data_IF_408895932239
#
_entry.id   IF_408895932239
#
_cell.length_a   1.000
_cell.length_b   1.000
_cell.length_c   1.000
_cell.angle_alpha   90.00
_cell.angle_beta   90.00
_cell.angle_gamma   90.00
#
_symmetry.space_group_name_H-M   'P 1'
#
loop_
_entity.id
_entity.type
_entity.pdbx_description
1 polymer ?
#
# COMPACT_ATOMS: atom_id res chain seq x y z
N UNK A 1 -16.75 8.07 -6.26
CA UNK A 1 -15.94 9.56 -6.83
C UNK A 1 -17.38 10.30 -7.89
N UNK A 2 -18.38 9.84 -7.65
CA UNK A 2 -19.34 10.91 -7.69
C UNK A 2 -19.19 12.07 -7.30
N UNK A 3 -19.03 13.32 -7.62
CA UNK A 3 -19.71 14.80 -6.66
C UNK A 3 -18.23 14.79 -6.04
N UNK A 4 -17.30 14.36 -6.45
CA UNK A 4 -15.42 14.52 -5.88
C UNK A 4 -15.34 15.57 -7.37
N UNK A 5 -13.88 15.73 -6.36
CA UNK A 5 -12.74 16.52 -7.99
C UNK A 5 -12.35 15.62 -8.92
N UNK A 6 -12.56 14.35 -8.40
CA UNK A 6 -11.91 13.32 -9.36
C UNK A 6 -13.13 12.20 -10.31
N UNK A 7 -14.29 13.20 -10.37
CA UNK A 7 -15.49 12.47 -11.15
C UNK A 7 -15.28 12.28 -12.46
N UNK A 8 -15.32 11.08 -12.95
CA UNK A 8 -15.20 10.94 -14.25
C UNK A 8 -14.01 10.49 -14.50
N UNK A 9 -12.85 10.72 -13.94
CA UNK A 9 -11.38 10.64 -13.86
C UNK A 9 -10.66 9.02 -13.79
N UNK A 10 -11.26 8.64 -12.17
CA UNK A 10 -11.26 7.64 -12.16
C UNK A 10 -12.78 6.58 -11.75
N UNK A 11 -12.51 5.19 -12.34
CA UNK A 11 -13.41 4.70 -12.42
C UNK A 11 -13.39 2.81 -11.98
N UNK A 12 -13.28 2.92 -10.63
CA UNK A 12 -12.84 1.60 -9.96
C UNK A 12 -13.72 0.23 -10.99
N UNK A 13 -13.07 -0.58 -11.62
CA UNK A 13 -13.52 -2.02 -12.04
C UNK A 13 -13.51 -3.35 -10.97
N UNK A 14 -14.24 -3.13 -9.94
CA UNK A 14 -13.82 -4.18 -9.03
C UNK A 14 -15.34 -5.19 -8.59
N UNK A 15 -15.34 -5.59 -8.83
CA UNK A 15 -16.26 -7.20 -8.37
C UNK A 15 -15.91 -7.83 -6.66
N UNK A 16 -17.07 -8.58 -6.27
CA UNK A 16 -16.51 -9.35 -5.01
C UNK A 16 -15.59 -10.18 -5.01
N UNK A 17 -14.96 -10.35 -5.56
CA UNK A 17 -14.30 -11.50 -6.12
C UNK A 17 -12.63 -10.75 -5.96
N UNK A 18 -12.69 -10.06 -5.78
CA UNK A 18 -11.24 -8.69 -5.92
C UNK A 18 -11.38 -8.32 -4.67
N UNK A 19 -12.38 -8.12 -4.09
CA UNK A 19 -11.92 -8.03 -1.83
C UNK A 19 -10.90 -8.71 -2.03
N UNK A 20 -9.62 -7.81 -1.38
CA UNK A 20 -8.75 -8.57 -0.20
C UNK A 20 -8.75 -9.84 0.35
N UNK A 21 -10.04 -9.84 1.16
CA UNK A 21 -10.00 -10.98 1.91
C UNK A 21 -10.59 -12.21 0.79
N UNK A 22 -11.26 -11.91 0.27
CA UNK A 22 -11.96 -13.05 -1.04
C UNK A 22 -10.67 -13.45 -1.32
N UNK A 23 -9.41 -12.47 -2.36
CA UNK A 23 -8.35 -13.06 -2.73
C UNK A 23 -7.33 -13.72 -1.45
N UNK A 24 -7.03 -13.62 -0.77
CA UNK A 24 -6.51 -14.19 0.48
C UNK A 24 -7.32 -15.50 0.51
N UNK A 25 -8.40 -15.27 0.51
CA UNK A 25 -9.06 -16.96 1.00
C UNK A 25 -8.82 -18.01 -0.29
N UNK A 26 -9.01 -17.82 -1.40
CA UNK A 26 -8.53 -18.48 -2.60
C UNK A 26 -6.91 -18.91 -2.55
N UNK A 27 -5.83 -18.09 -1.84
CA UNK A 27 -5.14 -18.61 -1.58
C UNK A 27 -4.40 -19.42 -0.61
N UNK A 28 -5.37 -19.48 0.04
CA UNK A 28 -5.19 -19.95 1.43
C UNK A 28 -4.77 -19.61 2.44
N UNK A 29 -5.38 -17.85 2.66
CA UNK A 29 -4.73 -17.60 4.45
C UNK A 29 -6.22 -16.35 4.54
N UNK A 30 -5.91 -16.42 5.85
CA UNK A 30 -6.92 -15.64 6.11
C UNK A 30 -5.89 -13.69 7.14
N UNK A 31 -6.61 -13.00 7.46
CA UNK A 31 -6.20 -11.95 7.72
C UNK A 31 -5.18 -12.16 8.48
N UNK A 32 -5.34 -12.97 9.69
CA UNK A 32 -4.28 -12.83 11.03
C UNK A 32 -3.49 -13.73 10.55
N UNK A 33 -3.24 -14.39 9.81
CA UNK A 33 -2.02 -15.37 8.99
C UNK A 33 -0.72 -14.65 8.74
N UNK A 34 -1.42 -12.97 8.38
CA UNK A 34 -0.33 -12.23 7.86
C UNK A 34 0.63 -12.07 8.61
N UNK A 35 1.97 -11.72 8.55
CA UNK A 35 2.83 -11.27 9.23
C UNK A 35 2.80 -9.73 9.46
N UNK A 36 2.82 -9.26 7.92
CA UNK A 36 2.85 -8.13 7.90
C UNK A 36 2.16 -7.15 6.88
N UNK A 37 1.66 -6.30 6.75
CA UNK A 37 1.40 -5.32 5.53
C UNK A 37 2.02 -4.32 5.16
N UNK A 38 2.38 -4.21 4.45
CA UNK A 38 3.06 -3.13 3.64
C UNK A 38 2.58 -2.25 2.89
N UNK A 39 1.97 -0.86 3.34
CA UNK A 39 1.42 -0.14 2.28
C UNK A 39 2.42 0.78 1.97
N UNK A 40 2.68 0.56 0.64
CA UNK A 40 3.32 1.44 -0.40
C UNK A 40 2.98 2.86 -0.24
N UNK A 41 1.53 3.36 0.22
CA UNK A 41 1.02 4.49 0.07
C UNK A 41 -0.71 4.51 0.23
N UNK A 42 -0.85 5.29 0.81
CA UNK A 42 -2.33 5.39 1.44
C UNK A 42 -3.30 5.63 0.35
N UNK A 43 -2.89 5.96 -1.16
CA UNK A 43 -3.96 5.51 -1.91
C UNK A 43 -5.17 4.53 -1.93
N UNK A 44 -6.40 5.25 -2.94
CA UNK A 44 -7.65 4.26 -2.18
C UNK A 44 -7.90 2.25 -2.82
N UNK A 45 -6.43 2.70 -4.46
CA UNK A 45 -6.73 1.19 -4.84
C UNK A 45 -5.01 0.68 -4.01
N UNK A 46 -4.33 1.01 -3.43
CA UNK A 46 -3.45 0.51 -2.52
C UNK A 46 -3.95 0.23 -1.25
N UNK A 47 -4.45 1.25 -0.35
CA UNK A 47 -4.98 1.02 1.06
C UNK A 47 -6.43 0.71 1.32
N UNK A 48 -7.49 0.87 -0.03
CA UNK A 48 -8.72 0.58 0.52
C UNK A 48 -9.37 -0.80 1.51
N UNK A 49 -8.74 -2.05 1.11
CA UNK A 49 -8.52 -2.91 2.19
C UNK A 49 -7.75 -3.17 2.97
N UNK A 50 -7.04 -2.20 3.57
CA UNK A 50 -6.70 -2.06 5.00
C UNK A 50 -7.25 -2.28 6.43
N UNK A 51 -8.90 -1.98 6.30
CA UNK A 51 -9.30 -2.68 7.25
C UNK A 51 -9.68 -3.89 7.79
N UNK A 52 -9.62 -4.44 6.87
CA UNK A 52 -9.24 -6.10 6.95
C UNK A 52 -8.58 -6.87 8.04
N UNK A 53 -7.50 -5.80 8.04
CA UNK A 53 -6.08 -6.09 8.65
C UNK A 53 -6.39 -5.29 10.29
N UNK A 54 -6.75 -6.09 11.07
CA UNK A 54 -7.28 -5.47 12.62
C UNK A 54 -6.32 -5.51 13.75
N UNK A 55 -5.44 -7.08 13.08
CA UNK A 55 -3.95 -7.51 14.11
C UNK A 55 -2.87 -7.47 13.85
N UNK A 56 -2.56 -7.25 12.42
CA UNK A 56 -1.52 -7.73 11.46
C UNK A 56 -0.80 -5.95 11.55
N UNK A 57 0.50 -5.90 12.07
CA UNK A 57 1.15 -4.35 11.87
C UNK A 57 0.91 -4.07 11.00
N UNK A 58 0.54 -2.78 10.01
CA UNK A 58 0.58 -2.08 8.93
C UNK A 58 1.72 -1.03 9.21
N UNK A 59 2.90 -1.45 8.10
CA UNK A 59 3.88 -0.85 7.61
C UNK A 59 3.71 0.14 6.70
N UNK A 60 3.65 1.65 7.18
CA UNK A 60 3.68 2.79 6.72
C UNK A 60 4.57 4.17 6.62
N UNK A 61 5.01 4.96 6.02
CA UNK A 61 5.84 5.92 6.04
C UNK A 61 5.21 6.83 6.85
N UNK A 62 5.56 7.89 7.59
CA UNK A 62 5.13 8.56 8.52
C UNK A 62 5.08 9.87 7.73
N UNK A 63 5.73 10.41 6.98
CA UNK A 63 5.07 11.30 5.72
C UNK A 63 3.59 11.03 4.89
N UNK A 64 3.43 9.39 4.67
CA UNK A 64 2.07 9.45 4.19
C UNK A 64 1.08 9.38 5.23
N UNK A 65 1.25 8.49 6.16
CA UNK A 65 0.17 8.78 7.64
C UNK A 65 -0.28 10.37 7.76
N UNK A 66 0.92 11.05 7.78
CA UNK A 66 0.41 12.12 7.91
C UNK A 66 -0.41 12.95 6.86
N UNK A 67 -0.20 12.62 5.66
CA UNK A 67 -0.77 13.33 4.69
C UNK A 67 -2.25 12.62 4.81
N UNK A 68 -2.16 11.61 4.79
CA UNK A 68 -3.88 11.12 4.85
C UNK A 68 -4.38 11.27 6.19
N UNK A 69 -4.12 11.60 7.12
CA UNK A 69 -5.20 12.17 8.20
C UNK A 69 -5.55 13.77 7.75
N UNK A 70 -4.90 14.46 6.70
CA UNK A 70 -5.10 15.87 6.67
C UNK A 70 -5.71 16.25 5.23
N UNK A 71 -5.76 15.66 4.28
CA UNK A 71 -5.92 15.54 2.79
C UNK A 71 -6.63 15.16 2.12
N UNK A 72 -7.27 15.76 1.47
CA UNK A 72 -8.80 15.69 1.00
C UNK A 72 -8.75 14.58 -0.46
N UNK A 73 -7.64 14.09 -1.15
CA UNK A 73 -7.08 13.35 -1.71
C UNK A 73 -7.16 11.80 -1.14
N UNK A 74 -7.15 11.74 -0.06
CA UNK A 74 -7.23 10.31 0.67
C UNK A 74 -8.25 9.73 1.30
N UNK A 75 -8.98 8.92 0.98
CA UNK A 75 -10.19 8.15 1.24
C UNK A 75 -9.96 7.99 2.87
N UNK A 76 -11.33 7.54 3.49
CA UNK A 76 -11.77 7.66 5.03
C UNK A 76 -11.05 6.24 5.46
N UNK A 77 -11.45 5.22 4.33
CA UNK A 77 -11.20 3.81 4.42
C UNK A 77 -9.59 3.56 4.34
N UNK A 78 -9.10 4.35 3.77
CA UNK A 78 -7.31 3.99 4.09
C UNK A 78 -6.78 4.52 5.09
N UNK A 79 -6.93 4.82 6.29
CA UNK A 79 -6.70 6.07 7.08
C UNK A 79 -7.43 5.73 8.25
N UNK A 80 -7.80 4.31 8.73
CA UNK A 80 -8.97 4.10 9.83
C UNK A 80 -8.04 4.07 11.07
N UNK A 81 -8.72 4.70 12.20
CA UNK A 81 -7.84 5.50 13.58
C UNK A 81 -7.00 4.25 14.70
N UNK A 82 -7.59 3.10 14.08
CA UNK A 82 -7.70 2.06 15.24
C UNK A 82 -6.81 0.73 14.85
N UNK A 83 -6.52 0.78 13.68
CA UNK A 83 -5.70 -0.32 12.92
C UNK A 83 -4.28 -0.36 13.69
N UNK A 84 -3.34 -1.55 13.67
CA UNK A 84 -1.80 -1.33 13.97
C UNK A 84 -1.19 -1.06 13.34
N UNK A 85 -1.16 0.26 13.03
CA UNK A 85 0.28 0.86 12.57
C UNK A 85 1.22 0.57 12.74
N UNK A 86 2.24 0.44 11.69
CA UNK A 86 3.99 -0.40 12.13
C UNK A 86 4.42 2.05 11.53
N UNK A 87 4.71 2.43 12.13
CA UNK A 87 4.96 4.03 11.63
C UNK A 87 6.29 3.51 11.42
N UNK A 88 6.46 3.59 10.43
CA UNK A 88 8.45 3.92 9.82
C UNK A 88 8.84 5.32 8.88
N UNK A 89 10.24 5.47 8.84
CA UNK A 89 10.46 6.96 8.62
C UNK A 89 11.87 6.31 7.35
N UNK A 90 12.04 6.70 6.30
CA UNK A 90 12.90 6.29 5.19
C UNK A 90 12.85 4.73 4.95
N UNK A 91 14.26 4.50 4.20
CA UNK A 91 14.46 3.18 4.27
C UNK A 91 14.34 2.11 5.29
N UNK A 92 13.94 1.23 4.90
CA UNK A 92 13.22 0.30 6.68
C UNK A 92 13.76 -1.60 5.81
N UNK A 93 14.26 -2.16 6.42
CA UNK A 93 14.14 -4.09 6.18
C UNK A 93 13.03 -4.08 7.19
N UNK A 94 11.82 -4.94 6.59
CA UNK A 94 11.15 -5.31 7.49
C UNK A 94 11.49 -6.82 7.40
N UNK A 95 12.11 -7.65 6.77
CA UNK A 95 12.74 -9.00 7.12
C UNK A 95 13.97 -9.32 6.38
N UNK A 96 15.03 -9.85 6.51
CA UNK A 96 15.86 -10.20 5.50
C UNK A 96 15.63 -10.88 4.25
N UNK A 97 16.06 -10.20 3.18
CA UNK A 97 15.93 -10.27 1.74
C UNK A 97 14.42 -8.95 1.09
N UNK A 98 14.24 -8.55 2.42
CA UNK A 98 12.62 -7.36 2.05
C UNK A 98 12.92 -6.03 2.42
N UNK A 99 13.33 -5.28 1.41
CA UNK A 99 13.76 -3.32 1.89
C UNK A 99 12.77 -2.64 0.73
N UNK A 100 12.47 -1.61 2.15
CA UNK A 100 11.50 -0.50 1.61
C UNK A 100 12.28 0.38 1.03
N UNK A 101 12.32 1.27 -0.17
CA UNK A 101 12.73 2.31 -0.45
C UNK A 101 12.11 3.20 -0.08
N UNK A 102 12.46 4.49 0.26
CA UNK A 102 12.19 5.64 0.82
C UNK A 102 12.18 6.31 -0.94
N UNK A 103 10.90 5.90 -1.61
CA UNK A 103 10.88 7.40 -2.80
C UNK A 103 9.78 7.72 -2.85
N UNK A 104 9.65 9.34 -2.50
CA UNK A 104 8.59 10.08 -2.24
C UNK A 104 8.00 10.86 -3.31
N UNK A 105 7.36 11.44 -4.06
CA UNK A 105 6.92 11.81 -5.05
C UNK A 105 5.30 12.11 -5.51
N UNK A 106 5.35 10.86 -5.87
CA UNK A 106 3.88 10.39 -6.45
C UNK A 106 2.78 10.76 -5.14
N UNK A 107 3.28 10.17 -4.25
CA UNK A 107 2.55 10.96 -2.72
C UNK A 107 3.78 11.16 -2.15
N UNK A 108 2.96 12.05 -0.28
CA UNK A 108 4.15 12.07 0.14
C UNK A 108 5.06 11.27 0.83
N UNK A 109 4.65 10.84 1.38
CA UNK A 109 5.37 9.31 1.74
C UNK A 109 5.38 7.97 1.05
N UNK A 110 5.18 7.92 -0.47
CA UNK A 110 5.65 6.50 -1.38
C UNK A 110 6.61 5.78 -0.68
N UNK A 111 6.87 4.42 -0.57
CA UNK A 111 7.69 3.46 -0.71
C UNK A 111 7.47 2.98 -1.48
N UNK A 112 8.85 2.49 -2.36
CA UNK A 112 9.27 1.21 -3.02
C UNK A 112 9.64 -0.20 -2.75
N UNK A 113 9.71 -1.54 -2.95
CA UNK A 113 10.59 -2.33 -2.50
C UNK A 113 11.79 -3.02 -2.92
N UNK A 114 12.36 -3.40 -2.70
CA UNK A 114 13.56 -4.11 -2.98
C UNK A 114 13.94 -5.43 -2.53
N UNK A 115 13.45 -6.77 -3.77
CA UNK A 115 13.16 -7.89 -2.82
C UNK A 115 13.92 -8.97 -3.25
N UNK A 116 15.24 -9.85 -2.72
CA UNK A 116 16.10 -10.48 -2.86
C UNK A 116 15.19 -11.96 -3.06
N UNK A 117 15.00 -12.54 -4.15
CA UNK A 117 14.56 -13.99 -4.27
C UNK A 117 15.32 -14.79 -4.78
N UNK A 118 15.13 -16.40 -4.07
CA UNK A 118 15.68 -17.45 -4.57
C UNK A 118 16.19 -17.46 -5.92
N UNK A 119 14.91 -17.28 -6.78
CA UNK A 119 15.09 -18.01 -8.13
C UNK A 119 15.50 -17.01 -9.11
N UNK A 120 15.34 -15.71 -8.46
CA UNK A 120 15.59 -14.18 -9.43
C UNK A 120 16.22 -13.05 -9.31
N UNK A 121 17.02 -13.71 -7.84
CA UNK A 121 17.94 -12.41 -6.99
C UNK A 121 17.21 -11.02 -6.91
N UNK A 122 17.93 -9.94 -7.04
CA UNK A 122 17.19 -8.69 -6.75
C UNK A 122 15.94 -8.55 -7.53
N UNK A 123 14.84 -7.62 -7.25
CA UNK A 123 13.69 -7.47 -7.99
C UNK A 123 13.07 -6.45 -7.23
N UNK A 124 13.17 -4.97 -8.36
CA UNK A 124 12.33 -3.28 -7.26
C UNK A 124 10.87 -3.71 -7.69
N UNK A 125 10.03 -3.27 -7.12
CA UNK A 125 9.36 -3.14 -7.32
C UNK A 125 8.78 -1.41 -6.95
N UNK A 126 8.58 -0.80 -8.49
CA UNK A 126 8.61 0.60 -7.80
C UNK A 126 7.18 1.07 -7.58
N UNK A 127 6.30 0.21 -7.29
CA UNK A 127 4.86 0.65 -7.04
C UNK A 127 4.80 2.10 -8.09
N UNK A 128 4.43 2.81 -7.62
CA UNK A 128 3.97 4.08 -8.00
C UNK A 128 4.68 5.38 -8.32
N UNK A 129 6.07 4.83 -7.60
CA UNK A 129 7.15 5.87 -8.04
C UNK A 129 6.99 5.93 -10.12
N UNK A 130 7.04 4.86 -10.23
CA UNK A 130 6.87 5.09 -11.84
C UNK A 130 5.58 4.01 -12.53
N UNK A 131 4.63 4.55 -12.45
CA UNK A 131 3.32 4.03 -12.89
C UNK A 131 3.62 3.16 -14.50
N UNK A 132 4.42 3.32 -15.41
CA UNK A 132 4.83 2.76 -16.67
C UNK A 132 6.44 2.89 -16.76
N UNK A 133 6.64 1.67 -17.71
CA UNK A 133 8.38 1.86 -17.92
C UNK A 133 8.99 3.15 -18.50
N UNK A 134 7.98 4.30 -19.24
CA UNK A 134 8.42 6.19 -19.80
C UNK A 134 8.36 6.62 -18.35
N UNK A 135 8.11 6.23 -17.47
CA UNK A 135 8.55 6.95 -16.26
C UNK A 135 9.64 6.89 -15.22
N UNK A 136 9.86 5.56 -15.57
CA UNK A 136 10.99 5.21 -15.04
C UNK A 136 12.44 5.77 -15.51
N UNK A 137 12.57 5.84 -17.15
CA UNK A 137 13.49 5.97 -18.26
C UNK A 137 13.61 7.42 -18.00
#
# INVERSE_FOLDING_TARGET
FNGTFVEGQILPKMTEEDRIVNILKRVGYEPDDLLYIVSSHLHFDHAGGNGAFTNTPIIVQRKEYEAALHREEYMKECILPHLNYKIIEGDYEVVPGVQLLYTPGHSPGHQSLLIETEKSGPVLLTIDASYTKENFE
#
